data_IF_712918244666
#
_entry.id   IF_712918244666
#
_cell.length_a   1.000
_cell.length_b   1.000
_cell.length_c   1.000
_cell.angle_alpha   90.00
_cell.angle_beta   90.00
_cell.angle_gamma   90.00
#
_symmetry.space_group_name_H-M   'P 1'
#
loop_
_entity.id
_entity.type
_entity.pdbx_description
1 polymer ?
#
# COMPACT_ATOMS: atom_id res chain seq x y z
N UNK A 1 -2.38 -10.62 23.24
CA UNK A 1 -3.07 -10.27 22.29
C UNK A 1 -4.22 -9.27 21.60
N UNK A 2 -4.49 -8.30 21.27
CA UNK A 2 -5.19 -7.26 21.88
C UNK A 2 -6.74 -7.14 21.38
N UNK A 3 -7.74 -7.29 21.69
CA UNK A 3 -8.99 -7.88 21.78
C UNK A 3 -9.31 -6.95 20.54
N UNK A 4 -10.49 -7.55 19.64
CA UNK A 4 -11.08 -6.99 18.51
C UNK A 4 -11.53 -5.57 18.85
N UNK A 5 -12.41 -5.91 19.84
CA UNK A 5 -12.89 -4.12 20.19
C UNK A 5 -11.76 -3.16 20.28
N UNK A 6 -10.58 -3.36 21.30
CA UNK A 6 -9.92 -2.60 21.90
C UNK A 6 -9.12 -1.81 20.49
N UNK A 7 -8.69 -3.03 19.50
CA UNK A 7 -8.61 -2.41 18.06
C UNK A 7 -9.43 -1.38 17.34
N UNK A 8 -11.08 -2.05 17.42
CA UNK A 8 -11.44 -0.76 16.68
C UNK A 8 -11.23 0.47 17.05
N UNK A 9 -11.04 0.73 18.75
CA UNK A 9 -10.75 1.64 19.09
C UNK A 9 -10.04 3.15 19.29
N UNK A 10 -8.81 2.35 18.46
CA UNK A 10 -7.24 2.56 17.96
C UNK A 10 -7.70 4.01 16.52
N UNK A 11 -6.83 5.08 17.15
CA UNK A 11 -6.46 6.14 15.92
C UNK A 11 -7.11 5.48 14.78
N UNK A 12 -6.80 5.78 13.26
CA UNK A 12 -7.02 5.72 12.04
C UNK A 12 -5.89 5.09 11.73
N UNK A 13 -4.44 5.64 11.97
CA UNK A 13 -3.06 4.81 11.41
C UNK A 13 -2.96 4.09 12.97
N UNK A 14 -2.64 3.92 13.68
CA UNK A 14 -2.81 3.14 14.57
C UNK A 14 -3.64 1.50 14.43
N UNK A 15 -4.39 1.65 14.22
CA UNK A 15 -5.69 0.60 13.75
C UNK A 15 -4.95 -0.17 12.05
N UNK A 16 -4.80 0.90 10.92
CA UNK A 16 -3.99 0.41 9.82
C UNK A 16 -2.69 -0.61 10.15
N UNK A 17 -1.76 0.19 10.98
CA UNK A 17 -0.95 -0.63 11.32
C UNK A 17 -1.06 -1.78 11.88
N UNK A 18 -2.29 -2.00 12.89
CA UNK A 18 -2.18 -3.19 14.07
C UNK A 18 -2.89 -4.34 12.80
N UNK A 19 -3.58 -3.72 11.91
CA UNK A 19 -3.84 -5.48 11.36
C UNK A 19 -2.78 -5.47 10.37
N UNK A 20 -2.15 -4.61 9.63
CA UNK A 20 -1.29 -4.97 8.41
C UNK A 20 0.49 -5.73 9.22
N UNK A 21 0.65 -4.97 10.71
CA UNK A 21 2.11 -5.32 11.25
C UNK A 21 2.17 -6.83 10.90
N UNK A 22 1.11 -7.80 11.55
CA UNK A 22 1.13 -9.60 11.59
C UNK A 22 2.21 -10.27 9.58
N UNK A 23 1.55 -9.31 8.65
CA UNK A 23 1.43 -9.27 7.58
C UNK A 23 3.10 -8.97 7.07
N UNK A 24 3.21 -7.89 7.43
CA UNK A 24 4.70 -7.94 7.03
C UNK A 24 6.17 -8.63 8.20
N UNK A 25 5.41 -8.45 8.57
CA UNK A 25 6.73 -9.48 10.06
C UNK A 25 6.72 -11.20 9.48
N UNK A 26 5.60 -11.67 8.72
CA UNK A 26 5.93 -12.16 7.64
C UNK A 26 6.72 -12.92 6.19
N UNK A 27 7.13 -11.35 6.11
CA UNK A 27 7.50 -11.12 4.70
C UNK A 27 8.91 -10.79 4.80
N UNK A 28 9.02 -9.50 6.08
CA UNK A 28 10.15 -9.02 6.37
C UNK A 28 11.58 -10.08 6.45
N UNK A 29 12.70 -9.85 5.63
CA UNK A 29 13.68 -10.62 4.97
C UNK A 29 14.06 -11.74 4.44
N UNK A 30 13.06 -11.77 3.99
CA UNK A 30 12.37 -13.16 3.21
C UNK A 30 12.53 -12.28 1.68
N UNK A 31 13.01 -13.25 0.64
CA UNK A 31 13.16 -13.23 -0.45
C UNK A 31 11.77 -12.56 -1.40
N UNK A 32 12.38 -11.97 -2.53
CA UNK A 32 10.60 -11.71 -3.33
C UNK A 32 10.11 -12.79 -4.18
N UNK A 33 10.71 -13.91 -4.09
CA UNK A 33 9.91 -14.97 -4.22
C UNK A 33 8.69 -15.47 -2.87
N UNK A 34 9.56 -15.41 -1.63
CA UNK A 34 8.78 -15.70 -0.50
C UNK A 34 7.86 -14.81 -0.67
N UNK A 35 8.01 -13.69 -0.35
CA UNK A 35 7.26 -12.83 -0.47
C UNK A 35 5.92 -12.42 -1.27
N UNK A 36 5.98 -13.19 -2.09
CA UNK A 36 4.87 -13.33 -3.45
C UNK A 36 4.43 -14.15 -2.81
N UNK A 37 4.61 -15.40 -2.54
CA UNK A 37 3.94 -16.75 -2.16
C UNK A 37 3.00 -16.53 -0.67
N UNK A 38 3.57 -15.54 -0.02
CA UNK A 38 3.30 -15.37 1.70
C UNK A 38 1.78 -14.24 0.78
N UNK A 39 2.24 -12.89 -0.26
CA UNK A 39 1.18 -12.18 -0.46
C UNK A 39 -0.33 -13.27 -1.05
N UNK A 40 0.26 -14.14 -2.29
CA UNK A 40 -0.73 -14.71 -3.01
C UNK A 40 -1.55 -15.48 -1.48
N UNK A 41 -1.50 -16.18 -0.98
CA UNK A 41 -2.16 -16.94 0.48
C UNK A 41 -3.13 -15.57 1.00
N UNK A 42 -2.66 -14.05 1.13
CA UNK A 42 -3.78 -13.25 1.77
C UNK A 42 -5.35 -13.48 1.04
N UNK A 43 -6.12 -13.14 2.01
CA UNK A 43 -6.97 -12.88 1.56
C UNK A 43 -7.49 -11.48 0.85
N UNK A 44 -8.18 -10.91 0.10
CA UNK A 44 -8.40 -9.80 -0.88
C UNK A 44 -8.37 -8.77 0.25
N UNK A 45 -9.14 -8.85 0.89
CA UNK A 45 -8.89 -7.33 1.94
C UNK A 45 -7.38 -7.08 2.44
N UNK A 46 -6.79 -8.42 2.51
CA UNK A 46 -5.73 -8.37 3.39
C UNK A 46 -4.11 -8.16 2.15
N UNK A 47 -4.59 -8.47 1.13
CA UNK A 47 -3.77 -7.90 -0.08
C UNK A 47 -3.86 -6.21 -0.12
N UNK A 48 -5.13 -5.92 -0.11
CA UNK A 48 -5.55 -4.50 -0.33
C UNK A 48 -4.98 -3.55 0.66
N UNK A 49 -5.15 -4.07 1.72
CA UNK A 49 -4.01 -3.15 3.08
C UNK A 49 -2.78 -3.61 2.92
N UNK A 50 -1.87 -4.49 2.30
CA UNK A 50 -0.49 -4.74 2.52
C UNK A 50 -0.25 -3.81 1.33
N UNK A 51 -0.50 -3.82 0.05
CA UNK A 51 -0.34 -2.51 -0.79
C UNK A 51 -0.72 -1.27 -0.50
N UNK A 52 -2.12 -0.68 0.41
CA UNK A 52 -2.24 0.33 0.76
C UNK A 52 -0.31 0.83 1.73
N UNK A 53 0.01 -0.22 2.26
CA UNK A 53 0.96 0.04 3.39
C UNK A 53 2.39 0.15 2.56
N UNK A 54 2.13 -1.04 1.48
CA UNK A 54 3.64 -0.21 0.82
C UNK A 54 3.63 0.86 0.11
N UNK A 55 2.40 1.44 -0.34
CA UNK A 55 2.79 2.47 -1.25
C UNK A 55 2.55 3.63 0.65
N UNK A 56 2.07 3.61 1.51
CA UNK A 56 2.26 4.70 2.66
C UNK A 56 3.22 4.70 3.31
N UNK A 57 3.92 3.24 3.24
CA UNK A 57 5.14 3.60 4.39
C UNK A 57 6.16 4.18 3.24
N UNK A 58 6.26 3.78 1.87
CA UNK A 58 7.55 3.92 1.50
C UNK A 58 7.11 5.39 0.63
N UNK A 59 6.59 6.30 0.78
CA UNK A 59 6.03 7.89 0.28
C UNK A 59 6.48 8.26 1.17
N UNK A 60 7.57 8.23 2.70
CA UNK A 60 7.73 9.35 3.41
C UNK A 60 9.00 10.27 3.06
N UNK A 61 9.52 9.86 2.19
CA UNK A 61 10.61 10.32 1.31
C UNK A 61 10.20 10.71 -0.13
N UNK A 62 9.35 10.43 0.31
CA UNK A 62 8.59 11.43 -1.57
C UNK A 62 8.26 10.17 -2.53
N UNK A 63 7.91 10.48 -3.80
CA UNK A 63 7.88 9.80 -4.61
C UNK A 63 9.18 8.97 -5.71
N UNK A 64 10.13 9.80 -5.62
CA UNK A 64 11.59 9.11 -5.95
C UNK A 64 12.35 8.05 -4.68
N UNK A 65 11.74 8.68 -3.81
CA UNK A 65 12.27 7.61 -2.23
C UNK A 65 11.46 5.95 -2.36
N UNK A 66 9.93 6.03 -2.82
CA UNK A 66 9.35 4.83 -3.36
C UNK A 66 9.80 4.43 -4.27
N UNK A 67 10.12 4.71 -5.52
CA UNK A 67 10.51 4.49 -6.40
C UNK A 67 11.91 3.28 -6.45
N UNK A 68 12.79 4.11 -5.44
CA UNK A 68 14.07 3.02 -4.96
C UNK A 68 13.76 2.30 -4.03
N UNK A 69 12.72 2.27 -3.63
CA UNK A 69 12.53 1.14 -2.39
C UNK A 69 11.72 -0.62 -3.02
N UNK A 70 10.59 0.17 -4.01
CA UNK A 70 9.90 -0.73 -4.81
C UNK A 70 10.62 -1.30 -6.11
N UNK A 71 12.01 -1.15 -6.71
CA UNK A 71 12.47 -0.86 -7.67
C UNK A 71 12.59 -2.72 -8.19
N UNK A 72 12.71 -3.56 -6.83
CA UNK A 72 13.25 -5.11 -7.17
C UNK A 72 12.04 -5.53 -7.08
N UNK A 73 10.57 -5.14 -6.75
CA UNK A 73 9.34 -5.64 -6.28
C UNK A 73 9.05 -6.21 -8.02
N UNK A 74 9.01 -4.57 -8.78
CA UNK A 74 8.17 -4.21 -9.85
C UNK A 74 9.05 -5.00 -11.31
N UNK A 75 10.06 -5.42 -10.72
CA UNK A 75 10.64 -6.45 -11.74
C UNK A 75 10.49 -7.97 -11.11
N UNK A 76 9.54 -8.32 -9.92
CA UNK A 76 9.52 -9.99 -9.93
C UNK A 76 7.96 -9.60 -9.37
N UNK A 77 7.32 -9.05 -9.34
CA UNK A 77 6.06 -9.19 -9.75
C UNK A 77 5.27 -7.78 -10.60
N UNK A 78 4.08 -7.71 -10.84
CA UNK A 78 3.85 -6.69 -11.40
C UNK A 78 2.91 -5.30 -9.74
N UNK A 79 4.12 -4.67 -9.23
CA UNK A 79 3.94 -4.23 -8.16
C UNK A 79 2.75 -3.21 -8.67
N UNK A 80 2.48 -2.15 -9.37
CA UNK A 80 1.57 -1.44 -10.17
C UNK A 80 0.45 -1.81 -10.33
N UNK A 81 0.45 -2.85 -11.02
CA UNK A 81 -1.41 -3.83 -11.23
C UNK A 81 -1.77 -3.97 -9.53
N UNK A 82 -0.91 -4.98 -8.77
CA UNK A 82 -1.08 -4.99 -7.64
C UNK A 82 -1.42 -4.03 -6.77
N UNK A 83 -0.83 -2.60 -6.69
CA UNK A 83 -1.38 -1.31 -5.92
C UNK A 83 -2.69 -0.68 -6.89
N UNK A 84 -2.79 -0.86 -7.92
CA UNK A 84 -4.05 -0.50 -8.53
C UNK A 84 -5.27 -1.59 -8.27
N UNK A 85 -5.36 -2.99 -8.08
CA UNK A 85 -5.99 -4.15 -7.68
C UNK A 85 -6.36 -3.76 -5.76
N UNK A 86 -5.50 -3.01 -4.60
CA UNK A 86 -5.48 -3.42 -3.83
C UNK A 86 -6.65 -1.43 -3.64
N UNK A 87 -6.14 -0.73 -4.45
CA UNK A 87 -6.77 1.12 -4.48
C UNK A 87 -8.40 0.63 -4.83
N UNK A 88 -8.60 -0.40 -6.00
CA UNK A 88 -10.01 -0.49 -6.29
C UNK A 88 -10.81 -1.25 -5.44
N UNK A 89 -10.35 -2.28 -4.70
CA UNK A 89 -10.71 -3.03 -3.40
C UNK A 89 -11.26 -1.93 -2.02
N UNK A 90 -10.45 -1.06 -2.25
CA UNK A 90 -10.57 -0.10 -1.26
C UNK A 90 -11.30 1.00 -1.78
N UNK A 91 -12.06 0.93 -3.17
CA UNK A 91 -12.83 2.05 -3.82
C UNK A 91 -12.07 3.33 -3.43
N UNK A 92 -11.04 3.40 -4.02
CA UNK A 92 -10.21 4.70 -4.25
C UNK A 92 -9.91 5.25 -5.48
N UNK A 93 -10.67 5.42 -6.42
CA UNK A 93 -10.40 6.06 -7.92
C UNK A 93 -9.43 6.76 -7.88
N UNK A 94 -9.32 7.84 -7.42
CA UNK A 94 -8.03 8.68 -6.95
C UNK A 94 -6.75 8.43 -6.93
N UNK A 95 -6.31 7.49 -6.02
CA UNK A 95 -5.74 6.86 -5.96
C UNK A 95 -5.13 5.79 -7.11
N UNK A 96 -5.77 4.97 -7.52
CA UNK A 96 -5.95 4.43 -9.00
C UNK A 96 -4.83 5.29 -9.94
N UNK A 97 -5.87 6.70 -10.30
CA UNK A 97 -5.15 7.47 -11.25
C UNK A 97 -3.44 8.12 -11.15
N UNK A 98 -3.57 8.31 -9.40
CA UNK A 98 -2.50 8.82 -9.49
C UNK A 98 -1.06 7.60 -9.08
N UNK A 99 -1.48 6.11 -8.98
CA UNK A 99 -0.52 5.35 -8.78
C UNK A 99 -0.37 4.75 -10.72
N UNK A 100 -1.21 5.44 -11.98
CA UNK A 100 -1.34 4.89 -13.03
C UNK A 100 -0.05 6.52 -13.48
N UNK A 101 0.01 7.79 -12.97
CA UNK A 101 0.42 8.77 -13.25
C UNK A 101 1.97 7.96 -12.64
N UNK A 102 1.98 7.75 -11.74
CA UNK A 102 3.62 7.24 -11.24
C UNK A 102 4.08 5.79 -11.79
N UNK A 103 3.20 5.05 -12.38
CA UNK A 103 3.91 4.24 -13.35
C UNK A 103 4.91 4.42 -14.90
N UNK A 104 3.72 5.23 -15.12
CA UNK A 104 4.46 6.36 -16.51
C UNK A 104 5.56 7.11 -16.26
N UNK A 105 5.51 8.06 -15.18
CA UNK A 105 6.76 8.15 -14.51
C UNK A 105 8.09 8.08 -13.64
N UNK A 106 7.82 6.61 -13.90
CA UNK A 106 8.34 5.44 -13.35
C UNK A 106 9.54 5.02 -14.49
N UNK A 107 8.19 4.93 -14.98
CA UNK A 107 9.28 4.26 -16.84
C UNK A 107 9.54 5.10 -17.42
N UNK A 108 9.54 6.70 -17.47
CA UNK A 108 10.33 7.94 -17.99
C UNK A 108 11.56 7.79 -17.23
N UNK A 109 11.43 7.70 -15.75
CA UNK A 109 12.78 7.86 -15.16
C UNK A 109 13.87 6.54 -15.64
N UNK A 110 13.32 5.28 -16.23
CA UNK A 110 13.81 3.93 -16.44
C UNK A 110 14.92 4.15 -18.00
N UNK A 111 13.87 4.69 -18.88
CA UNK A 111 14.30 5.54 -20.25
C UNK A 111 15.23 6.68 -19.92
N UNK A 112 15.74 6.95 -18.83
CA UNK A 112 16.30 7.93 -19.08
C UNK A 112 15.80 9.83 -18.73
N UNK A 113 14.42 9.74 -18.87
CA UNK A 113 13.67 11.12 -19.19
C UNK A 113 13.11 11.64 -18.27
N UNK A 114 13.92 11.58 -16.62
CA UNK A 114 13.55 12.09 -15.20
C UNK A 114 12.97 13.29 -15.57
N UNK A 115 11.98 13.82 -15.10
CA UNK A 115 11.32 15.02 -15.03
C UNK A 115 11.00 15.40 -13.25
N UNK A 116 11.73 16.06 -13.02
CA UNK A 116 11.61 16.62 -11.50
C UNK A 116 10.09 17.83 -10.78
N UNK A 117 9.72 17.81 -11.86
CA UNK A 117 8.77 18.71 -11.89
C UNK A 117 7.48 17.72 -11.31
N UNK A 118 7.43 16.59 -12.93
CA UNK A 118 6.33 15.75 -12.31
C UNK A 118 6.24 14.97 -11.30
N UNK A 119 7.67 14.90 -10.36
CA UNK A 119 7.58 13.72 -9.78
C UNK A 119 7.07 15.21 -8.27
N UNK A 120 7.14 16.30 -8.28
CA UNK A 120 6.48 17.10 -7.27
C UNK A 120 5.47 17.32 -7.28
N UNK A 121 4.58 17.55 -8.59
CA UNK A 121 3.12 17.32 -8.89
C UNK A 121 2.50 15.69 -8.32
N UNK A 122 3.30 15.01 -8.33
CA UNK A 122 2.96 13.28 -8.02
C UNK A 122 2.78 13.29 -6.79
N UNK A 123 3.56 14.08 -5.70
CA UNK A 123 4.01 14.59 -4.09
C UNK A 123 3.06 15.27 -3.89
N UNK A 124 2.60 15.97 -4.41
CA UNK A 124 1.20 17.26 -4.10
C UNK A 124 0.16 16.36 -4.14
N UNK A 125 -0.06 15.95 -4.96
CA UNK A 125 -1.39 14.96 -5.13
C UNK A 125 -1.55 14.33 -4.44
N UNK A 126 -0.24 13.04 -3.88
CA UNK A 126 -0.24 11.89 -2.20
C UNK A 126 -0.93 12.24 -1.27
N UNK A 127 0.03 13.95 -1.19
CA UNK A 127 -0.36 14.71 0.07
C UNK A 127 -1.76 15.13 0.36
N UNK A 128 -2.02 15.30 -1.01
CA UNK A 128 -4.16 15.81 -0.93
C UNK A 128 -5.02 14.66 -0.46
N UNK A 129 -4.65 13.39 -1.07
CA UNK A 129 -5.23 12.48 -1.32
C UNK A 129 -5.30 11.65 0.08
N UNK A 130 -3.96 11.39 0.93
CA UNK A 130 -3.61 10.47 1.98
C UNK A 130 -4.73 10.42 3.00
N UNK A 131 -5.24 11.75 3.47
CA UNK A 131 -5.15 11.67 4.54
C UNK A 131 -6.83 11.06 4.85
N UNK A 132 -7.55 11.35 3.64
CA UNK A 132 -9.02 10.87 3.69
C UNK A 132 -8.69 9.66 2.80
N UNK A 133 -8.00 9.07 2.27
CA UNK A 133 -7.19 7.64 2.11
C UNK A 133 -7.13 6.53 3.16
N UNK A 134 -6.42 7.05 4.69
CA UNK A 134 -6.16 6.85 5.70
C UNK A 134 -7.37 6.51 6.77
N UNK A 135 -8.22 7.30 6.74
CA UNK A 135 -9.91 7.60 7.21
C UNK A 135 -10.81 6.79 6.65
N UNK A 136 -10.45 6.37 5.42
CA UNK A 136 -11.65 5.22 4.35
C UNK A 136 -11.19 3.80 4.93
N UNK A 137 -9.50 3.74 4.77
CA UNK A 137 -9.32 2.49 5.30
C UNK A 137 -9.51 2.03 6.68
N UNK A 138 -9.56 2.77 7.60
CA UNK A 138 -9.67 2.54 9.15
C UNK A 138 -11.39 2.33 8.40
N UNK A 139 -12.50 3.31 8.18
CA UNK A 139 -13.74 3.16 8.13
C UNK A 139 -14.12 1.96 7.81
N UNK A 140 -13.02 1.24 6.80
CA UNK A 140 -13.56 0.09 6.40
C UNK A 140 -13.11 -1.28 6.81
N UNK A 141 -12.42 -0.73 7.72
CA UNK A 141 -11.69 -1.93 8.77
C UNK A 141 -12.70 -2.20 9.83
N UNK A 142 -13.32 -1.07 10.56
CA UNK A 142 -13.92 -1.14 11.25
C UNK A 142 -15.52 -1.36 10.92
N UNK A 143 -16.11 -1.02 9.65
CA UNK A 143 -16.98 -2.10 8.91
C UNK A 143 -16.84 -3.44 8.72
N UNK A 144 -15.83 -4.00 8.54
CA UNK A 144 -15.46 -4.89 8.21
C UNK A 144 -14.34 -5.76 8.15
N UNK A 145 -14.37 -5.68 9.75
CA UNK A 145 -12.98 -6.46 10.33
C UNK A 145 -12.62 -7.74 10.01
N UNK A 146 -13.47 -8.49 9.47
CA UNK A 146 -13.37 -10.09 9.35
C UNK A 146 -12.54 -10.28 7.85
N UNK A 147 -12.72 -8.77 7.11
CA UNK A 147 -11.72 -9.69 5.52
C UNK A 147 -10.83 -8.40 6.12
N UNK A 148 -10.01 -7.75 7.61
CA UNK A 148 -8.55 -7.18 7.37
C UNK A 148 -7.68 -7.79 8.45
N UNK A 149 -8.44 -8.52 9.28
CA UNK A 149 -7.64 -8.94 10.92
C UNK A 149 -6.57 -10.33 10.02
N UNK A 150 -5.76 -10.58 10.59
CA UNK A 150 -5.49 -12.26 9.99
C UNK A 150 -5.85 -12.99 10.96
N UNK A 151 -6.09 -14.29 10.26
CA UNK A 151 -6.67 -15.68 10.32
C UNK A 151 -6.46 -15.95 11.64
N UNK A 152 -7.19 -16.46 12.57
CA UNK A 152 -6.56 -17.11 13.70
C UNK A 152 -5.96 -18.68 13.44
N UNK A 153 -4.74 -18.69 13.76
CA UNK A 153 -3.76 -19.93 13.44
C UNK A 153 -4.30 -21.18 14.69
#
# INVERSE_FOLDING_TARGET
MMKRQELMELEDEKLIWACVEPVIQKVRGRSGLEKLQVFRKLGDGQRALFMFQVLHGHMEHGINGFYDQVSYLAEQMNIWSALKSGMRYLGFDAMIDLIGKMEDDYARKADGRADNAAAEELDDIYRNLIPSAIRGVADRIRSHPEDFLPGED
#
